data_IF_244281662095
#
_entry.id   IF_244281662095
#
_cell.length_a   1.000
_cell.length_b   1.000
_cell.length_c   1.000
_cell.angle_alpha   90.00
_cell.angle_beta   90.00
_cell.angle_gamma   90.00
#
_symmetry.space_group_name_H-M   'P 1'
#
loop_
_entity.id
_entity.type
_entity.pdbx_description
1 polymer ?
#
# COMPACT_ATOMS: atom_id res chain seq x y z
N UNK A 1 -3.02 -8.24 -3.48
CA UNK A 1 -4.03 -7.97 -2.81
C UNK A 1 -4.42 -7.66 -1.14
N UNK A 2 -3.53 -8.43 -0.56
CA UNK A 2 -2.55 -7.83 0.76
C UNK A 2 -2.60 -6.89 1.16
N UNK A 3 -1.29 -6.55 0.26
CA UNK A 3 -0.60 -5.42 -0.01
C UNK A 3 -1.50 -3.94 -0.03
N UNK A 4 -2.31 -4.11 -1.09
CA UNK A 4 -2.73 -3.35 -2.34
C UNK A 4 -3.44 -1.63 -0.56
N UNK A 5 -4.05 -2.07 0.12
CA UNK A 5 -4.17 -0.99 0.80
C UNK A 5 -3.23 -0.34 1.59
N UNK A 6 -2.03 -0.94 1.96
CA UNK A 6 -1.10 -0.30 2.83
C UNK A 6 -0.25 0.70 1.82
N UNK A 7 -0.44 0.23 0.63
CA UNK A 7 0.81 0.66 -0.65
C UNK A 7 -0.09 1.82 -1.21
N UNK A 8 -1.49 1.83 -1.33
CA UNK A 8 -2.33 2.97 -1.68
C UNK A 8 -2.00 4.12 -0.46
N UNK A 9 -2.22 4.14 0.79
CA UNK A 9 -1.80 4.31 1.57
C UNK A 9 -0.60 4.96 1.51
N UNK A 10 0.59 4.60 1.44
CA UNK A 10 1.43 5.14 1.96
C UNK A 10 1.96 5.66 0.50
N UNK A 11 1.69 5.23 -0.59
CA UNK A 11 1.68 6.28 -1.96
C UNK A 11 1.10 7.74 -2.41
N UNK A 12 0.07 7.96 -1.42
CA UNK A 12 -0.83 8.66 -1.05
C UNK A 12 0.17 9.70 -0.84
N UNK A 13 1.08 9.95 0.46
CA UNK A 13 1.76 10.88 1.22
C UNK A 13 1.80 11.89 0.19
N UNK A 14 1.36 13.20 0.50
CA UNK A 14 1.88 14.17 -0.65
C UNK A 14 3.25 15.09 0.02
N UNK A 15 3.88 14.56 1.01
CA UNK A 15 5.19 14.79 2.05
C UNK A 15 5.78 13.60 1.76
N UNK A 16 6.09 12.65 0.87
CA UNK A 16 6.62 11.39 0.83
C UNK A 16 8.65 11.64 1.73
N UNK A 17 8.85 10.71 2.74
CA UNK A 17 10.07 11.05 2.98
C UNK A 17 11.33 11.28 1.94
N UNK A 18 10.80 9.99 0.45
CA UNK A 18 11.83 10.39 -0.21
C UNK A 18 10.98 10.03 -1.81
N UNK A 19 10.61 10.75 -2.89
CA UNK A 19 10.19 10.83 -3.85
C UNK A 19 10.77 9.90 -5.03
N UNK A 20 9.76 9.35 -5.90
CA UNK A 20 10.59 8.67 -7.05
C UNK A 20 11.25 9.88 -7.75
N UNK A 21 12.34 8.89 -8.65
CA UNK A 21 13.44 9.35 -9.22
C UNK A 21 13.12 9.96 -10.34
N UNK A 22 12.03 9.81 -11.00
CA UNK A 22 11.74 9.85 -12.39
C UNK A 22 11.57 11.78 -13.08
N UNK A 23 12.34 11.94 -13.90
CA UNK A 23 11.89 13.57 -14.00
C UNK A 23 10.65 14.28 -14.40
N UNK A 24 10.23 13.23 -15.32
CA UNK A 24 8.63 13.78 -15.50
C UNK A 24 7.91 13.36 -14.18
N UNK A 25 8.31 12.47 -13.24
CA UNK A 25 7.39 12.88 -11.78
C UNK A 25 7.74 14.03 -11.12
N UNK A 26 7.25 15.41 -11.23
CA UNK A 26 7.52 16.72 -10.68
C UNK A 26 7.15 17.05 -9.73
N UNK A 27 6.06 16.54 -8.87
CA UNK A 27 5.61 16.30 -7.34
C UNK A 27 5.48 15.69 -7.35
N UNK A 28 5.14 14.92 -6.24
CA UNK A 28 3.91 14.12 -5.54
C UNK A 28 2.25 14.13 -5.79
N UNK A 29 1.54 13.64 -6.45
CA UNK A 29 0.11 13.73 -7.08
C UNK A 29 -0.11 12.11 -6.95
N UNK A 30 0.37 11.40 -6.34
CA UNK A 30 -0.66 9.89 -6.45
C UNK A 30 -2.17 10.35 -5.60
N UNK A 31 -2.45 10.68 -4.55
CA UNK A 31 -3.16 11.41 -4.14
C UNK A 31 -4.46 11.55 -5.25
N UNK A 32 -4.24 12.79 -5.90
CA UNK A 32 -5.11 13.11 -6.88
C UNK A 32 -5.20 11.94 -7.93
N UNK A 33 -3.89 11.01 -8.35
CA UNK A 33 -4.35 9.80 -9.27
C UNK A 33 -5.80 8.71 -8.88
N UNK A 34 -5.27 8.45 -7.32
CA UNK A 34 -6.57 7.82 -6.77
C UNK A 34 -7.52 8.06 -6.68
N UNK A 35 -7.79 9.76 -6.30
CA UNK A 35 -8.98 10.04 -7.16
C UNK A 35 -9.78 10.07 -8.22
N UNK A 36 -8.89 10.49 -9.18
CA UNK A 36 -9.40 9.86 -10.28
C UNK A 36 -10.03 8.77 -10.86
N UNK A 37 -9.08 7.70 -10.18
CA UNK A 37 -9.75 6.06 -10.05
C UNK A 37 -10.69 6.23 -9.67
N UNK A 38 -11.12 6.62 -8.24
CA UNK A 38 -12.52 6.29 -7.97
C UNK A 38 -13.62 7.20 -8.46
N UNK A 39 -13.08 8.68 -9.24
CA UNK A 39 -14.07 9.47 -9.89
C UNK A 39 -14.63 8.06 -11.10
N UNK A 40 -13.79 7.58 -11.89
CA UNK A 40 -14.03 6.57 -12.85
C UNK A 40 -14.43 5.93 -12.49
N UNK A 41 -14.64 5.00 -11.44
CA UNK A 41 -15.16 4.06 -10.60
C UNK A 41 -16.43 4.38 -10.45
N UNK A 42 -16.93 5.64 -10.30
CA UNK A 42 -18.38 5.96 -9.55
C UNK A 42 -18.13 6.14 -8.37
N UNK A 43 -17.15 5.97 -7.54
CA UNK A 43 -16.85 6.04 -6.12
C UNK A 43 -16.90 7.59 -5.69
N UNK A 44 -18.02 7.97 -4.91
CA UNK A 44 -18.25 9.30 -4.59
C UNK A 44 -16.99 9.54 -3.60
N UNK A 45 -16.95 10.76 -3.04
CA UNK A 45 -16.53 11.13 -1.79
C UNK A 45 -16.27 13.26 -2.00
N UNK A 46 -16.02 13.70 -1.12
CA UNK A 46 -16.12 15.53 -0.75
C UNK A 46 -14.72 15.85 -1.56
N UNK A 47 -13.73 15.08 -0.88
CA UNK A 47 -12.15 15.55 -0.91
C UNK A 47 -11.25 14.13 -1.63
N UNK A 48 -10.09 14.09 -2.01
CA UNK A 48 -9.70 12.97 -2.80
C UNK A 48 -8.99 12.36 -1.64
N UNK A 49 -8.55 12.77 -0.18
CA UNK A 49 -9.05 11.74 0.97
C UNK A 49 -9.65 10.58 0.87
N UNK A 50 -10.86 11.23 1.18
CA UNK A 50 -12.34 10.77 1.20
C UNK A 50 -12.63 9.24 -0.18
N UNK A 51 -12.23 10.32 -0.93
CA UNK A 51 -12.38 9.28 -2.29
C UNK A 51 -11.37 8.52 -2.44
N UNK A 52 -10.35 8.13 -2.00
CA UNK A 52 -8.88 7.37 -1.84
C UNK A 52 -9.34 6.42 -0.59
N UNK A 53 -10.21 6.71 0.44
CA UNK A 53 -10.62 6.03 1.37
C UNK A 53 -11.76 5.45 1.32
N UNK A 54 -12.51 5.65 0.45
CA UNK A 54 -13.80 4.82 -0.43
C UNK A 54 -13.43 4.10 -1.44
N UNK A 55 -12.55 4.26 -2.20
CA UNK A 55 -11.97 3.61 -3.23
C UNK A 55 -11.39 1.93 -2.43
N UNK A 56 -10.11 2.47 -1.27
CA UNK A 56 -9.83 1.07 -0.41
C UNK A 56 -11.08 0.16 0.19
N UNK A 57 -12.33 0.85 0.62
CA UNK A 57 -13.34 0.44 1.42
C UNK A 57 -14.03 -0.70 -0.22
N UNK A 58 -14.40 0.00 -1.42
CA UNK A 58 -14.33 -0.98 -1.87
C UNK A 58 -13.27 -2.00 -2.34
N UNK A 59 -12.59 -2.20 -2.42
CA UNK A 59 -11.49 -3.01 -2.78
C UNK A 59 -11.68 -3.97 -1.48
N UNK A 60 -12.09 -3.52 -0.36
CA UNK A 60 -11.94 -4.16 0.62
C UNK A 60 -13.44 -5.27 0.76
N UNK A 61 -14.60 -5.06 0.26
CA UNK A 61 -15.62 -5.26 -0.09
C UNK A 61 -15.73 -6.23 -1.40
N UNK A 62 -14.70 -6.18 -2.14
CA UNK A 62 -14.18 -6.78 -3.16
C UNK A 62 -13.81 -8.32 -3.06
N UNK A 63 -12.34 -7.64 -1.91
CA UNK A 63 -11.75 -8.81 -1.45
C UNK A 63 -12.35 -10.29 -1.09
N UNK A 64 -13.29 -9.43 0.06
CA UNK A 64 -14.42 -10.50 0.76
C UNK A 64 -15.32 -11.00 -0.21
N UNK A 65 -15.93 -10.02 -1.15
CA UNK A 65 -16.91 -11.00 -2.19
C UNK A 65 -16.17 -12.23 -3.00
N UNK A 66 -14.65 -12.19 -3.00
CA UNK A 66 -13.86 -13.05 -3.78
C UNK A 66 -13.24 -14.00 -2.96
N UNK A 67 -13.29 -13.70 -1.29
CA UNK A 67 -12.82 -14.93 -0.82
C UNK A 67 -11.38 -14.48 -0.32
N UNK A 68 -10.72 -13.52 -0.28
CA UNK A 68 -9.62 -13.36 -0.08
C UNK A 68 -9.66 -12.87 1.47
N UNK A 69 -8.87 -13.37 2.55
CA UNK A 69 -8.70 -13.00 3.89
C UNK A 69 -7.95 -11.50 3.93
N UNK A 70 -8.18 -11.21 5.55
CA UNK A 70 -8.12 -9.52 5.19
C UNK A 70 -6.48 -9.11 6.07
N UNK A 71 -5.96 -10.67 6.51
CA UNK A 71 -4.97 -10.81 7.37
C UNK A 71 -4.04 -11.56 6.35
N UNK A 72 -2.52 -11.53 6.36
CA UNK A 72 -1.54 -12.69 6.28
C UNK A 72 -1.44 -14.04 6.99
N UNK A 73 -2.03 -13.52 8.36
CA UNK A 73 -2.04 -14.68 9.30
C UNK A 73 -3.38 -15.02 9.15
N UNK A 74 -4.20 -15.03 8.72
CA UNK A 74 -5.02 -15.99 8.13
C UNK A 74 -5.27 -16.74 7.30
N UNK A 75 -4.31 -16.87 6.62
CA UNK A 75 -3.53 -17.68 5.50
C UNK A 75 -2.69 -19.20 6.19
N UNK A 76 -3.12 -19.20 8.02
CA UNK A 76 -2.17 -20.35 8.29
C UNK A 76 -0.51 -19.53 8.67
N UNK A 77 -0.36 -18.94 8.18
CA UNK A 77 1.60 -18.43 8.07
C UNK A 77 1.53 -18.31 9.42
N UNK A 78 2.83 -19.06 10.03
CA UNK A 78 3.41 -19.02 11.54
C UNK A 78 4.06 -17.67 11.55
N UNK A 79 3.74 -17.26 12.96
CA UNK A 79 4.34 -16.25 13.04
C UNK A 79 6.13 -15.88 13.28
N UNK A 80 6.46 -16.97 14.14
CA UNK A 80 7.65 -16.78 13.93
C UNK A 80 8.38 -17.08 12.82
N UNK A 81 7.80 -17.91 11.60
CA UNK A 81 8.59 -18.03 10.40
C UNK A 81 8.10 -16.67 9.48
N UNK A 82 7.60 -16.12 9.91
CA UNK A 82 6.85 -14.46 9.70
C UNK A 82 7.85 -13.71 9.84
N UNK A 83 7.78 -13.72 11.09
CA UNK A 83 9.24 -12.73 11.40
C UNK A 83 10.26 -13.15 11.27
N UNK A 84 11.37 -14.33 11.04
CA UNK A 84 12.16 -14.44 10.99
C UNK A 84 12.47 -14.65 9.32
N UNK A 85 11.46 -14.36 8.47
CA UNK A 85 11.86 -14.09 7.29
C UNK A 85 11.92 -12.57 6.52
N UNK A 86 11.44 -11.95 7.35
CA UNK A 86 10.94 -10.57 7.07
C UNK A 86 11.88 -9.88 6.73
N UNK A 87 12.45 -10.36 7.52
CA UNK A 87 14.21 -8.67 6.95
C UNK A 87 14.48 -8.91 5.58
N UNK A 88 14.69 -10.26 5.22
CA UNK A 88 14.87 -10.88 3.98
C UNK A 88 14.13 -10.11 3.37
N UNK A 89 12.80 -10.86 3.43
CA UNK A 89 11.68 -10.22 2.32
C UNK A 89 11.66 -9.12 1.89
N UNK A 90 11.95 -7.57 3.13
CA UNK A 90 12.36 -6.23 3.06
C UNK A 90 13.27 -6.16 2.21
N UNK A 91 14.72 -6.55 2.35
CA UNK A 91 15.49 -6.19 1.10
C UNK A 91 15.34 -7.34 -0.22
N UNK A 92 14.61 -8.09 -0.20
CA UNK A 92 14.33 -8.41 -1.77
C UNK A 92 13.03 -7.33 -2.39
N UNK A 93 12.27 -7.16 -1.51
CA UNK A 93 11.13 -6.09 -2.35
C UNK A 93 12.08 -4.35 -1.98
N UNK A 94 13.45 -4.22 -1.82
CA UNK A 94 13.75 -3.05 -1.98
C UNK A 94 14.39 -3.17 -3.33
N UNK A 95 15.13 -4.29 -3.66
CA UNK A 95 16.25 -4.35 -4.66
C UNK A 95 14.84 -4.86 -5.81
N UNK A 96 14.14 -5.43 -5.68
CA UNK A 96 13.22 -5.70 -7.08
C UNK A 96 13.17 -4.39 -8.05
N UNK A 97 13.13 -4.97 -9.27
CA UNK A 97 13.51 -3.95 -10.33
C UNK A 97 12.00 -2.83 -10.29
N UNK A 98 11.14 -3.75 -10.08
CA UNK A 98 9.51 -3.06 -9.76
C UNK A 98 10.03 -1.98 -8.82
N UNK A 99 10.34 -1.82 -7.70
CA UNK A 99 10.64 -0.33 -6.21
C UNK A 99 11.19 0.64 -7.71
N UNK A 100 11.81 0.90 -8.19
CA UNK A 100 12.13 1.87 -8.63
C UNK A 100 11.28 2.82 -9.70
N UNK A 101 9.93 2.21 -9.92
CA UNK A 101 9.26 2.79 -10.50
C UNK A 101 7.95 3.42 -9.41
N UNK A 102 8.30 3.06 -8.65
CA UNK A 102 6.93 3.57 -7.65
C UNK A 102 7.09 4.86 -7.20
N UNK A 103 5.95 5.88 -7.28
CA UNK A 103 5.79 7.40 -7.03
C UNK A 103 6.31 7.93 -5.37
N UNK A 104 7.11 7.18 -4.48
CA UNK A 104 7.10 7.12 -3.51
C UNK A 104 8.39 6.29 -3.29
N UNK A 105 9.81 6.88 -3.08
CA UNK A 105 10.79 5.37 -3.11
C UNK A 105 10.89 5.49 -1.88
N UNK A 106 10.95 4.07 -1.06
CA UNK A 106 10.47 3.73 -0.16
C UNK A 106 11.89 2.74 0.72
N UNK A 107 11.89 3.55 2.19
CA UNK A 107 13.08 3.09 2.99
C UNK A 107 12.83 1.49 3.51
N UNK A 108 13.74 0.62 3.58
CA UNK A 108 13.17 -0.86 3.97
C UNK A 108 12.54 -0.64 5.25
N UNK A 109 12.87 0.33 6.08
CA UNK A 109 11.64 0.48 7.50
C UNK A 109 10.35 0.24 7.34
N UNK A 110 10.42 1.42 6.08
CA UNK A 110 8.70 1.34 5.47
C UNK A 110 8.11 0.42 5.05
N UNK A 111 8.97 -0.48 4.19
CA UNK A 111 8.57 -1.60 3.82
C UNK A 111 8.41 -2.80 4.68
N UNK A 112 9.16 -3.10 5.91
CA UNK A 112 9.02 -3.85 6.83
C UNK A 112 7.44 -3.30 7.52
N UNK A 113 7.57 -1.96 7.91
CA UNK A 113 6.08 -1.58 8.88
C UNK A 113 5.44 -1.89 7.51
N UNK A 114 4.43 -1.94 6.35
CA UNK A 114 3.54 -2.36 5.78
C UNK A 114 3.38 -3.99 5.43
N UNK A 115 4.12 -4.77 5.64
CA UNK A 115 3.96 -6.14 5.93
C UNK A 115 3.57 -6.33 7.16
N UNK A 116 4.20 -6.17 8.27
CA UNK A 116 3.72 -5.96 9.72
C UNK A 116 2.43 -5.45 9.80
N UNK A 117 1.93 -4.64 8.87
CA UNK A 117 0.68 -3.91 9.11
C UNK A 117 -0.87 -5.43 8.25
N UNK A 118 0.43 -5.45 6.97
CA UNK A 118 -0.59 -6.63 6.73
C UNK A 118 -0.72 -7.98 6.96
N UNK A 119 0.42 -8.60 8.40
CA UNK A 119 0.25 -9.68 8.57
C UNK A 119 -0.48 -9.34 9.91
N UNK A 120 -0.72 -8.66 10.67
CA UNK A 120 -1.67 -8.23 11.57
C UNK A 120 -3.29 -7.96 11.60
N UNK A 121 -3.40 -7.14 10.35
CA UNK A 121 -3.94 -6.30 9.89
C UNK A 121 -3.97 -5.17 10.84
N UNK A 122 -3.69 -4.47 10.98
CA UNK A 122 -3.27 -3.73 11.60
C UNK A 122 -3.50 -1.81 10.78
N UNK A 123 -3.43 -0.49 10.82
CA UNK A 123 -3.27 0.10 9.95
C UNK A 123 -2.19 1.44 10.76
N UNK A 124 -1.01 0.98 11.22
CA UNK A 124 0.03 1.79 11.86
C UNK A 124 0.87 2.47 11.22
N UNK A 125 0.91 3.94 11.32
CA UNK A 125 1.87 4.68 10.32
C UNK A 125 2.55 4.49 9.66
N UNK A 126 3.62 4.68 8.08
CA UNK A 126 4.17 4.26 7.76
C UNK A 126 5.36 5.17 7.07
#
# INVERSE_FOLDING_TARGET
ALMIDEVLRFNASEKPVKMGTFSQYDHPHTLQRYSEIADYLGIKGKTDKEKLDNLIAALDELKAKVGIKSRIMDYNIDEKDFLNRLDEMTEQAFDDQCTGANPRYPLMSEIKKMYLNAYYGKQEEV
#
